data_IF_313335737404
#
_entry.id   IF_313335737404
#
_cell.length_a   1.000
_cell.length_b   1.000
_cell.length_c   1.000
_cell.angle_alpha   90.00
_cell.angle_beta   90.00
_cell.angle_gamma   90.00
#
_symmetry.space_group_name_H-M   'P 1'
#
loop_
_entity.id
_entity.type
_entity.pdbx_description
1 polymer ?
#
# COMPACT_ATOMS: atom_id res chain seq x y z
N UNK A 1 17.45 2.12 3.71
CA UNK A 1 16.71 2.74 2.31
C UNK A 1 16.35 1.96 1.93
N UNK A 2 15.29 1.91 1.47
CA UNK A 2 14.37 1.35 0.37
C UNK A 2 14.79 1.85 -1.49
N UNK A 3 15.81 0.67 -1.55
CA UNK A 3 15.72 0.97 -3.19
C UNK A 3 14.67 1.14 -3.85
N UNK A 4 14.32 2.31 -4.71
CA UNK A 4 12.89 2.46 -5.47
C UNK A 4 13.23 1.88 -6.66
N UNK A 5 12.50 1.07 -7.39
CA UNK A 5 12.25 1.07 -9.26
C UNK A 5 11.69 1.94 -9.35
N UNK A 6 12.02 2.21 -10.70
CA UNK A 6 10.81 3.08 -11.72
C UNK A 6 10.29 3.97 -11.47
N UNK A 7 8.93 3.61 -10.28
CA UNK A 7 7.64 4.08 -10.47
C UNK A 7 7.30 4.88 -9.38
N UNK A 8 6.42 6.03 -9.39
CA UNK A 8 6.11 7.00 -8.63
C UNK A 8 5.56 6.54 -7.08
N UNK A 9 6.30 7.17 -5.98
CA UNK A 9 5.23 6.47 -4.81
C UNK A 9 4.09 6.85 -5.12
N UNK A 10 3.30 6.52 -4.19
CA UNK A 10 1.61 6.60 -3.91
C UNK A 10 1.29 6.73 -2.48
N UNK A 11 0.95 7.91 -2.22
CA UNK A 11 0.34 7.99 -0.47
C UNK A 11 -1.06 8.05 -0.05
N UNK A 12 -1.24 7.21 1.36
CA UNK A 12 -2.63 8.27 1.71
C UNK A 12 -2.91 8.23 3.39
N UNK A 13 -3.86 9.14 3.36
CA UNK A 13 -4.10 9.38 4.97
C UNK A 13 -5.11 9.59 5.20
N UNK A 14 -5.17 9.32 6.54
CA UNK A 14 -6.90 9.22 6.91
C UNK A 14 -6.60 9.37 8.65
N UNK A 15 -7.52 9.62 9.47
CA UNK A 15 -7.19 9.75 11.00
C UNK A 15 -7.96 8.44 11.83
N UNK A 16 -7.01 7.46 12.15
CA UNK A 16 -7.55 6.52 13.12
C UNK A 16 -7.31 7.11 14.83
N UNK A 17 -8.63 7.02 15.15
CA UNK A 17 -8.85 7.64 16.65
C UNK A 17 -8.59 8.94 16.51
N UNK A 18 -8.49 9.78 15.65
CA UNK A 18 -8.73 11.19 15.57
C UNK A 18 -7.07 11.66 15.39
N UNK A 19 -6.20 10.37 15.10
CA UNK A 19 -4.76 10.92 15.07
C UNK A 19 -4.37 10.78 13.84
N UNK A 20 -3.72 11.64 12.80
CA UNK A 20 -3.43 11.69 11.56
C UNK A 20 -2.32 10.38 11.40
N UNK A 21 -2.46 9.71 10.41
CA UNK A 21 -1.80 8.53 9.88
C UNK A 21 -1.49 8.88 8.45
N UNK A 22 -0.22 8.17 8.43
CA UNK A 22 0.39 8.39 6.70
C UNK A 22 0.34 6.89 6.42
N UNK A 23 0.20 6.31 4.82
CA UNK A 23 0.83 5.41 4.31
C UNK A 23 1.90 5.93 3.01
N UNK A 24 3.51 6.21 2.53
CA UNK A 24 3.83 5.84 2.07
C UNK A 24 3.54 4.27 1.36
N UNK A 25 3.25 4.58 0.03
CA UNK A 25 3.50 3.38 -0.99
C UNK A 25 4.60 2.94 -1.66
N UNK A 26 5.50 2.52 -2.22
CA UNK A 26 6.41 2.10 -3.11
C UNK A 26 7.28 0.54 -3.59
N UNK A 27 7.52 1.02 -4.63
CA UNK A 27 7.48 0.04 -5.63
C UNK A 27 9.28 -0.29 -5.13
N UNK A 28 9.78 -1.58 -4.83
CA UNK A 28 11.52 -1.95 -4.88
C UNK A 28 12.04 -2.61 -6.00
N UNK A 29 13.28 -2.61 -5.95
CA UNK A 29 13.79 -3.13 -6.92
C UNK A 29 13.38 -4.20 -7.20
N UNK A 30 12.99 -5.35 -6.64
CA UNK A 30 12.70 -6.48 -6.81
C UNK A 30 11.21 -6.75 -7.37
N UNK A 31 10.63 -5.28 -7.54
CA UNK A 31 9.01 -5.60 -8.32
C UNK A 31 7.92 -5.53 -6.93
N UNK A 32 8.04 -5.56 -5.33
CA UNK A 32 7.43 -5.72 -4.38
C UNK A 32 6.80 -4.32 -3.92
N UNK A 33 5.58 -4.16 -3.95
CA UNK A 33 5.15 -2.78 -2.80
C UNK A 33 5.27 -2.67 -1.55
N UNK A 34 6.03 -2.23 -1.25
CA UNK A 34 6.03 -1.90 0.33
C UNK A 34 5.23 -0.71 1.02
N UNK A 35 5.36 -0.72 2.26
CA UNK A 35 4.56 0.33 2.77
C UNK A 35 5.37 0.89 4.03
N UNK A 36 5.40 2.29 3.89
CA UNK A 36 6.21 2.96 4.92
C UNK A 36 5.02 3.93 5.72
N UNK A 37 4.86 3.67 7.27
CA UNK A 37 3.64 4.14 7.62
C UNK A 37 4.40 5.67 8.91
N UNK A 38 3.64 6.62 8.72
CA UNK A 38 4.16 7.89 9.74
C UNK A 38 3.00 7.69 10.88
N UNK A 39 3.28 7.94 11.85
CA UNK A 39 2.26 8.38 13.42
C UNK A 39 2.90 9.26 13.42
N UNK A 40 2.06 9.77 14.97
CA UNK A 40 2.28 10.94 15.89
C UNK A 40 3.97 10.84 16.90
N UNK A 41 4.73 9.57 16.31
CA UNK A 41 6.07 9.39 16.51
C UNK A 41 7.04 8.85 15.56
N UNK A 42 6.86 9.10 14.47
CA UNK A 42 7.92 9.16 13.45
C UNK A 42 7.40 8.40 12.56
N UNK A 43 8.09 7.95 11.24
CA UNK A 43 8.08 7.35 10.28
C UNK A 43 8.59 6.22 10.87
N UNK A 44 7.87 4.94 10.44
CA UNK A 44 8.45 3.48 10.84
C UNK A 44 9.88 2.92 10.21
N UNK A 45 10.36 2.11 10.96
CA UNK A 45 11.60 1.23 10.43
C UNK A 45 10.64 0.54 9.16
N UNK A 46 11.56 0.23 7.69
CA UNK A 46 11.14 -0.16 6.88
C UNK A 46 11.66 -1.81 7.36
N UNK A 47 10.65 -2.45 8.65
CA UNK A 47 10.81 -3.92 8.65
C UNK A 47 9.21 -4.30 8.89
N UNK A 48 8.44 -3.55 7.88
CA UNK A 48 6.90 -4.56 7.45
C UNK A 48 7.74 -5.40 6.18
N UNK A 49 6.95 -6.37 6.23
CA UNK A 49 7.13 -7.83 5.14
C UNK A 49 6.49 -7.04 3.77
N UNK A 50 7.42 -7.28 2.61
CA UNK A 50 6.57 -6.96 1.44
C UNK A 50 5.31 -6.90 1.34
N UNK A 51 4.24 -6.60 0.49
CA UNK A 51 3.13 -6.70 0.81
C UNK A 51 2.51 -7.47 -0.32
N UNK A 52 2.92 -6.95 -1.76
CA UNK A 52 2.13 -8.10 -3.40
C UNK A 52 3.43 -7.63 -4.13
N UNK A 53 3.95 -7.91 -5.37
CA UNK A 53 4.53 -7.98 -6.29
C UNK A 53 3.97 -7.43 -7.36
N UNK A 54 3.84 -6.01 -8.18
CA UNK A 54 3.26 -5.72 -9.21
C UNK A 54 4.33 -5.99 -10.64
N UNK A 55 4.34 -5.69 -11.39
CA UNK A 55 4.91 -5.17 -12.56
C UNK A 55 5.81 -4.40 -12.42
N UNK A 56 7.07 -4.90 -12.53
CA UNK A 56 8.14 -3.96 -12.51
C UNK A 56 8.14 -2.18 -13.20
N UNK A 57 8.47 -1.85 -12.50
CA UNK A 57 8.27 -0.04 -13.18
C UNK A 57 7.16 0.70 -13.45
N UNK A 58 5.97 -0.49 -12.99
CA UNK A 58 4.35 0.20 -13.51
C UNK A 58 4.00 1.15 -11.96
N UNK A 59 3.28 2.07 -12.78
CA UNK A 59 2.91 3.31 -11.39
C UNK A 59 1.62 2.44 -11.15
N UNK A 60 1.23 2.74 -9.71
CA UNK A 60 -0.61 1.82 -9.33
C UNK A 60 -0.66 3.00 -7.94
N UNK A 61 -2.29 2.69 -7.87
CA UNK A 61 -2.09 4.07 -6.76
C UNK A 61 -3.50 3.36 -5.63
N UNK A 62 -3.33 4.27 -4.89
CA UNK A 62 -3.85 3.48 -3.27
C UNK A 62 -4.58 4.87 -2.71
N UNK A 63 -5.95 4.12 -2.29
CA UNK A 63 -7.12 4.40 -1.42
C UNK A 63 -6.89 4.02 -0.30
N UNK A 64 -7.04 4.79 0.98
CA UNK A 64 -7.02 4.23 2.35
C UNK A 64 -8.44 5.21 3.05
N UNK A 65 -8.64 4.22 3.91
CA UNK A 65 -9.95 5.35 4.67
C UNK A 65 -9.99 4.53 6.41
N UNK A 66 -10.62 4.79 7.00
CA UNK A 66 -10.99 4.17 8.37
C UNK A 66 -12.25 4.15 8.70
N UNK A 67 -13.29 2.97 9.05
CA UNK A 67 -14.47 2.91 9.71
C UNK A 67 -14.46 3.53 11.36
N UNK A 68 -15.84 3.64 11.25
CA UNK A 68 -16.33 3.96 12.65
C UNK A 68 -15.46 3.36 13.79
N UNK A 69 -15.39 2.33 13.92
CA UNK A 69 -14.86 0.97 14.76
C UNK A 69 -13.07 1.67 14.69
N UNK A 70 -12.46 2.50 13.91
CA UNK A 70 -10.87 2.94 13.49
C UNK A 70 -10.13 1.60 13.12
N UNK A 71 -11.02 0.92 12.28
CA UNK A 71 -10.46 -0.46 11.39
C UNK A 71 -9.44 0.59 10.36
N UNK A 72 -8.44 0.17 9.93
CA UNK A 72 -7.73 0.57 8.97
C UNK A 72 -7.99 -0.36 7.53
N UNK A 73 -8.23 -0.09 6.52
CA UNK A 73 -8.60 0.19 4.99
C UNK A 73 -7.61 0.32 4.13
N UNK A 74 -6.75 -0.10 3.32
CA UNK A 74 -6.14 -0.12 2.43
C UNK A 74 -6.41 -0.48 0.78
N UNK A 75 -6.64 -0.06 -0.08
CA UNK A 75 -6.45 -0.64 -1.58
C UNK A 75 -5.65 -0.02 -2.43
N UNK A 76 -4.57 -1.10 -2.77
CA UNK A 76 -3.61 -0.54 -3.71
C UNK A 76 -4.22 -1.17 -4.97
N UNK A 77 -4.23 -0.26 -6.20
CA UNK A 77 -4.94 -1.02 -7.76
C UNK A 77 -3.17 -0.67 -8.66
N UNK A 78 -2.96 -2.01 -9.18
CA UNK A 78 -1.91 -2.50 -9.74
C UNK A 78 -1.68 -3.27 -10.68
N UNK A 79 -0.65 -3.42 -11.60
CA UNK A 79 -0.96 -4.15 -12.78
C UNK A 79 0.27 -5.43 -11.72
N UNK A 80 -0.65 -6.06 -12.24
CA UNK A 80 0.13 -8.04 -11.53
C UNK A 80 1.41 -8.12 -12.44
N UNK A 81 2.31 -9.41 -12.28
CA UNK A 81 3.74 -9.73 -12.80
C UNK A 81 3.54 -10.45 -14.29
N UNK A 82 1.79 -10.71 -14.54
CA UNK A 82 1.51 -10.73 -16.33
C UNK A 82 0.69 -9.38 -17.02
N UNK A 83 0.77 -8.49 -16.05
CA UNK A 83 0.23 -7.28 -16.67
C UNK A 83 -1.37 -7.37 -16.69
N UNK A 84 -2.07 -7.86 -15.31
CA UNK A 84 -3.42 -7.71 -15.23
C UNK A 84 -3.98 -6.89 -14.35
N UNK A 85 -4.64 -5.96 -14.44
CA UNK A 85 -4.94 -4.95 -13.39
C UNK A 85 -6.00 -5.66 -12.10
N UNK A 86 -5.37 -5.57 -11.24
CA UNK A 86 -5.25 -6.25 -9.99
C UNK A 86 -5.61 -5.43 -8.43
N UNK A 87 -6.33 -5.44 -7.68
CA UNK A 87 -6.04 -4.93 -6.59
C UNK A 87 -6.01 -5.84 -4.90
N UNK A 88 -5.05 -5.57 -3.82
CA UNK A 88 -4.52 -5.91 -3.38
C UNK A 88 -5.40 -5.10 -2.07
N UNK A 89 -6.33 -6.03 -1.04
CA UNK A 89 -6.81 -5.32 0.09
C UNK A 89 -6.13 -5.19 1.42
N UNK A 90 -5.68 -4.62 2.04
CA UNK A 90 -5.57 -4.38 3.36
C UNK A 90 -6.63 -4.03 4.22
N UNK A 91 -6.97 -5.64 5.29
CA UNK A 91 -8.10 -4.62 6.36
C UNK A 91 -7.23 -4.87 7.31
N UNK A 92 -7.39 -4.30 8.96
CA UNK A 92 -6.98 -4.64 10.17
C UNK A 92 -5.49 -4.79 10.01
N UNK A 93 -4.56 -4.53 8.98
CA UNK A 93 -3.08 -4.86 8.37
C UNK A 93 -2.64 -6.02 7.72
N UNK A 94 -3.98 -7.22 7.64
CA UNK A 94 -4.06 -7.86 6.96
C UNK A 94 -3.80 -7.75 5.51
N UNK A 95 -3.53 -8.71 4.47
CA UNK A 95 -3.02 -8.53 3.19
C UNK A 95 -3.70 -9.19 2.93
N UNK A 96 -4.60 -9.12 1.47
CA UNK A 96 -4.86 -10.26 0.24
C UNK A 96 -5.38 -9.91 -0.65
N UNK A 97 -5.24 -10.72 -2.06
CA UNK A 97 -5.60 -10.29 -3.00
C UNK A 97 -6.93 -10.06 -3.05
N UNK A 98 -7.46 -9.27 -3.74
CA UNK A 98 -9.05 -8.22 -3.86
C UNK A 98 -9.69 -9.50 -4.65
N UNK A 99 -11.29 -9.64 -4.66
CA UNK A 99 -11.81 -10.71 -4.89
C UNK A 99 -12.46 -10.71 -6.54
N UNK A 100 -12.51 -9.19 -6.86
CA UNK A 100 -12.94 -9.14 -8.29
C UNK A 100 -12.83 -7.23 -8.66
N UNK A 101 -12.07 -7.12 -9.71
CA UNK A 101 -11.81 -5.93 -10.44
C UNK A 101 -12.74 -6.11 -11.44
N UNK A 102 -13.91 -4.86 -12.08
CA UNK A 102 -14.71 -5.26 -13.40
C UNK A 102 -13.60 -5.42 -14.83
N UNK A 103 -13.43 -6.43 -15.54
CA UNK A 103 -12.90 -6.73 -16.49
C UNK A 103 -13.30 -6.03 -17.78
#
# INVERSE_FOLDING_TARGET
MINQASGLPSTTFHRKNGQLVIYVFLQDTSGYIRKIRWDQHGWSKNTEPPLVQAKSGASFSVVGWSDDDSEDHVRIYYFDTHGTFSEYCIDNGRGQKGSDLPQ
#
